data_IF_939484141214
#
_entry.id   IF_939484141214
#
_cell.length_a   1.000
_cell.length_b   1.000
_cell.length_c   1.000
_cell.angle_alpha   90.00
_cell.angle_beta   90.00
_cell.angle_gamma   90.00
#
_symmetry.space_group_name_H-M   'P 1'
#
loop_
_entity.id
_entity.type
_entity.pdbx_description
1 polymer ?
#
# COMPACT_ATOMS: atom_id res chain seq x y z
N UNK A 1 -4.74 8.84 28.43
CA UNK A 1 -2.78 9.04 28.32
C UNK A 1 -2.23 8.11 29.08
N UNK A 2 -2.15 8.49 30.75
CA UNK A 2 -1.50 7.94 31.74
C UNK A 2 -1.37 6.29 31.67
N UNK A 3 -2.15 6.13 31.07
CA UNK A 3 -2.16 4.09 30.88
C UNK A 3 -0.85 3.41 29.77
N UNK A 4 -0.73 4.34 28.84
CA UNK A 4 -0.05 4.40 27.63
C UNK A 4 1.24 4.28 28.37
N UNK A 5 1.94 4.77 29.82
CA UNK A 5 3.03 4.54 30.50
C UNK A 5 3.34 3.89 31.85
N UNK A 6 2.10 3.16 32.10
CA UNK A 6 2.34 1.70 33.13
C UNK A 6 2.88 0.38 32.69
N UNK A 7 2.13 -0.44 33.46
CA UNK A 7 3.21 -1.85 32.93
C UNK A 7 2.40 -2.30 31.64
N UNK A 8 2.54 -3.72 31.40
CA UNK A 8 2.53 -4.29 29.98
C UNK A 8 1.02 -4.22 29.88
N UNK A 9 0.03 -5.02 30.72
CA UNK A 9 -1.19 -4.94 31.14
C UNK A 9 -2.05 -3.84 30.84
N UNK A 10 -1.86 -2.78 31.48
CA UNK A 10 -2.20 -1.38 31.79
C UNK A 10 -1.56 -1.15 30.20
N UNK A 11 -0.74 -1.24 29.46
CA UNK A 11 -0.87 -0.28 27.94
C UNK A 11 -1.79 -1.31 26.99
N UNK A 12 -1.55 -2.09 27.54
CA UNK A 12 -2.55 -3.42 26.68
C UNK A 12 -3.92 -2.49 26.71
N UNK A 13 -4.58 -2.76 27.50
CA UNK A 13 -5.42 -1.55 28.54
C UNK A 13 -6.13 -0.58 27.86
N UNK A 14 -5.07 0.61 28.03
CA UNK A 14 -5.18 1.47 27.28
C UNK A 14 -5.27 1.70 25.76
N UNK A 15 -4.61 0.95 25.22
CA UNK A 15 -4.86 0.81 24.03
C UNK A 15 -6.18 0.22 22.89
N UNK A 16 -6.74 -0.57 23.67
CA UNK A 16 -8.06 -0.92 23.72
C UNK A 16 -9.47 -0.17 24.17
N UNK A 17 -9.34 0.59 25.04
CA UNK A 17 -9.98 1.95 25.41
C UNK A 17 -9.65 3.33 24.71
N UNK A 18 -8.67 3.72 24.03
CA UNK A 18 -8.35 4.30 23.38
C UNK A 18 -8.89 3.70 21.77
N UNK A 19 -9.44 2.79 21.42
CA UNK A 19 -9.43 2.18 20.12
C UNK A 19 -11.42 2.36 20.68
N UNK A 20 -11.52 1.85 21.35
CA UNK A 20 -13.00 1.51 22.09
C UNK A 20 -13.88 2.80 22.18
N UNK A 21 -12.76 3.90 22.03
CA UNK A 21 -13.60 5.16 22.54
C UNK A 21 -13.18 6.65 22.03
N UNK A 22 -12.27 5.96 20.79
CA UNK A 22 -12.01 7.58 19.86
C UNK A 22 -12.60 8.28 19.74
N UNK A 23 -13.97 7.91 18.65
CA UNK A 23 -15.41 8.32 18.12
C UNK A 23 -15.91 9.16 18.95
N UNK A 24 -15.83 9.27 20.36
CA UNK A 24 -16.32 9.78 21.38
C UNK A 24 -15.66 11.09 22.03
N UNK A 25 -14.66 11.39 21.69
CA UNK A 25 -13.41 12.12 22.02
C UNK A 25 -12.47 13.00 20.85
N UNK A 26 -13.23 13.41 19.73
CA UNK A 26 -12.76 14.16 18.71
C UNK A 26 -11.35 15.23 19.18
N UNK A 27 -11.96 16.34 20.15
CA UNK A 27 -10.72 16.54 20.32
C UNK A 27 -9.35 16.34 21.01
N UNK A 28 -9.82 14.87 21.45
CA UNK A 28 -8.69 14.71 21.71
C UNK A 28 -7.93 13.42 21.00
N UNK A 29 -8.25 13.30 19.20
CA UNK A 29 -7.97 12.07 18.25
C UNK A 29 -6.78 12.32 18.14
N UNK A 30 -6.14 13.41 17.85
CA UNK A 30 -4.68 12.94 17.58
C UNK A 30 -3.80 12.68 18.94
N UNK A 31 -3.80 13.07 19.95
CA UNK A 31 -3.65 12.79 21.17
C UNK A 31 -3.39 10.95 21.00
N UNK A 32 -4.65 10.72 20.94
CA UNK A 32 -4.83 9.14 21.11
C UNK A 32 -3.99 8.71 20.26
N UNK A 33 -4.51 9.56 18.86
CA UNK A 33 -3.54 8.22 17.65
C UNK A 33 -2.15 8.37 18.11
N UNK A 34 -1.35 9.49 18.28
CA UNK A 34 -0.51 9.55 19.07
C UNK A 34 0.45 8.52 20.23
N UNK A 35 -1.14 8.22 20.87
CA UNK A 35 -0.45 7.47 22.17
C UNK A 35 -0.30 5.92 21.91
N UNK A 36 -1.35 5.40 20.94
CA UNK A 36 -1.64 3.90 20.51
C UNK A 36 0.01 4.11 19.24
N UNK A 37 0.66 5.09 18.44
CA UNK A 37 1.85 5.13 17.52
C UNK A 37 2.81 4.73 18.65
N UNK A 38 3.15 5.04 19.71
CA UNK A 38 4.16 5.49 20.82
C UNK A 38 3.67 3.63 21.29
N UNK A 39 2.67 2.96 21.20
CA UNK A 39 2.38 1.46 21.61
C UNK A 39 3.02 0.61 20.63
N UNK A 40 2.98 1.10 18.92
CA UNK A 40 3.24 0.63 18.12
C UNK A 40 5.30 0.55 17.99
N UNK A 41 5.75 1.21 18.85
CA UNK A 41 7.34 1.18 19.14
C UNK A 41 8.05 0.26 20.36
N UNK A 42 7.12 0.02 21.06
CA UNK A 42 6.97 -0.76 22.37
C UNK A 42 7.90 -1.57 22.51
N UNK A 43 8.94 -2.02 23.56
CA UNK A 43 9.79 -2.81 23.38
C UNK A 43 9.52 -4.38 23.76
N UNK A 44 8.17 -4.61 24.47
CA UNK A 44 7.29 -5.64 23.83
C UNK A 44 6.81 -5.97 22.90
N UNK A 45 6.89 -7.16 22.25
CA UNK A 45 6.29 -7.24 21.07
C UNK A 45 4.97 -7.72 21.51
N UNK A 46 4.29 -8.05 22.43
CA UNK A 46 2.97 -8.45 22.60
C UNK A 46 1.95 -6.93 22.87
N UNK A 47 2.56 -6.21 23.27
CA UNK A 47 2.53 -4.42 23.38
C UNK A 47 2.21 -3.81 22.13
N UNK A 48 2.82 -3.90 21.05
CA UNK A 48 3.08 -3.30 19.86
C UNK A 48 2.16 -4.61 18.98
N UNK A 49 2.12 -5.36 18.69
CA UNK A 49 0.88 -6.69 18.43
C UNK A 49 -0.96 -6.07 18.32
N UNK A 50 -0.79 -5.43 20.22
CA UNK A 50 -1.91 -5.25 20.54
C UNK A 50 -2.18 -3.86 19.95
N UNK A 51 -1.61 -2.97 19.73
CA UNK A 51 -1.56 -1.32 19.49
C UNK A 51 -1.60 -1.62 17.82
N UNK A 52 -1.17 -2.69 16.95
CA UNK A 52 -0.73 -2.69 15.59
C UNK A 52 -2.60 -3.25 15.17
N UNK A 53 -3.01 -4.17 16.32
CA UNK A 53 -4.67 -4.75 16.11
C UNK A 53 -5.66 -3.47 16.24
N UNK A 54 -4.93 -2.16 17.26
CA UNK A 54 -5.76 -1.50 17.61
C UNK A 54 -6.34 -0.37 16.66
N UNK A 55 -5.26 -0.27 15.63
CA UNK A 55 -5.21 1.06 15.07
C UNK A 55 -6.33 1.18 13.90
N UNK A 56 -6.74 -0.07 13.39
CA UNK A 56 -7.89 -0.11 11.94
C UNK A 56 -8.80 0.46 12.50
N UNK A 57 -9.05 -0.39 13.81
CA UNK A 57 -10.39 0.32 15.39
C UNK A 57 -10.84 1.75 15.08
N UNK A 58 -9.74 2.82 15.31
CA UNK A 58 -9.83 4.26 15.29
C UNK A 58 -10.70 4.72 13.78
N UNK A 59 -10.62 3.93 12.71
CA UNK A 59 -10.85 4.51 11.13
C UNK A 59 -12.84 3.80 10.91
N UNK A 60 -12.95 3.35 12.25
CA UNK A 60 -14.30 2.87 12.12
C UNK A 60 -15.37 3.84 11.97
N UNK A 61 -14.98 4.89 12.95
CA UNK A 61 -16.16 6.15 12.66
C UNK A 61 -15.31 7.26 12.16
N UNK A 62 -14.35 7.20 11.87
CA UNK A 62 -13.62 8.61 11.75
C UNK A 62 -12.04 8.30 10.33
N UNK A 63 -12.96 8.34 9.74
CA UNK A 63 -12.26 7.77 8.05
C UNK A 63 -11.07 8.89 7.76
N UNK A 64 -10.99 9.55 8.34
CA UNK A 64 -10.08 11.06 7.95
C UNK A 64 -8.29 10.34 8.14
N UNK A 65 -8.21 9.47 8.85
CA UNK A 65 -7.25 9.45 9.45
C UNK A 65 -6.40 7.85 8.80
N UNK A 66 -7.66 7.25 7.84
CA UNK A 66 -7.05 5.95 7.68
C UNK A 66 -6.19 5.99 6.38
N UNK A 67 -5.91 7.18 5.29
CA UNK A 67 -4.50 7.02 4.71
C UNK A 67 -3.40 7.40 5.61
N UNK A 68 -3.29 7.91 6.45
CA UNK A 68 -2.45 7.95 7.71
C UNK A 68 -1.99 6.92 8.47
N UNK A 69 -3.24 6.25 8.92
CA UNK A 69 -3.21 4.36 9.43
C UNK A 69 -2.22 3.36 8.72
N UNK A 70 -2.90 3.20 7.16
CA UNK A 70 -2.71 2.72 6.32
C UNK A 70 -0.62 3.30 6.08
N UNK A 71 -0.60 4.24 6.14
CA UNK A 71 0.69 4.45 5.74
C UNK A 71 1.92 4.04 6.89
N UNK A 72 1.41 4.17 7.96
CA UNK A 72 2.31 3.68 9.41
C UNK A 72 1.90 2.21 9.41
N UNK A 73 1.15 1.65 9.10
CA UNK A 73 0.93 0.27 9.02
C UNK A 73 1.74 -0.50 8.13
N UNK A 74 2.13 0.01 6.57
CA UNK A 74 2.70 0.17 5.86
C UNK A 74 4.03 -0.03 6.07
N UNK A 75 5.00 1.59 6.78
CA UNK A 75 6.17 1.45 7.41
C UNK A 75 6.44 -0.37 8.54
N UNK A 76 5.22 -0.21 9.24
CA UNK A 76 5.35 -1.26 10.21
C UNK A 76 5.60 -2.63 9.15
N UNK A 77 5.65 -2.84 8.04
CA UNK A 77 5.93 -4.18 7.22
C UNK A 77 7.67 -4.37 7.38
N UNK A 78 8.10 -3.24 7.34
CA UNK A 78 9.68 -4.00 7.74
C UNK A 78 9.82 -4.60 8.99
N UNK A 79 8.65 -5.01 10.16
CA UNK A 79 9.45 -5.84 10.95
C UNK A 79 10.26 -7.08 10.98
N UNK A 80 11.05 -7.28 11.35
CA UNK A 80 11.92 -8.99 11.50
C UNK A 80 10.67 -10.12 12.09
N UNK A 81 10.03 -9.56 12.91
CA UNK A 81 9.27 -10.47 13.68
C UNK A 81 8.29 -11.23 12.95
N UNK A 82 8.57 -12.69 12.96
CA UNK A 82 7.37 -13.12 11.86
C UNK A 82 5.73 -13.24 12.61
N UNK A 83 6.03 -13.36 13.87
CA UNK A 83 4.25 -13.01 14.09
C UNK A 83 3.39 -12.17 14.31
N UNK A 84 4.27 -10.60 14.21
CA UNK A 84 4.24 -9.34 14.14
C UNK A 84 3.47 -8.88 12.62
N UNK A 85 4.81 -9.55 11.69
CA UNK A 85 4.17 -9.34 10.37
C UNK A 85 3.18 -9.95 9.98
N UNK A 86 2.47 -10.72 10.66
CA UNK A 86 1.11 -11.58 10.27
C UNK A 86 0.33 -10.33 10.79
N UNK A 87 -0.04 -9.79 12.08
CA UNK A 87 -0.48 -8.72 12.68
C UNK A 87 -0.48 -7.84 11.64
N UNK A 88 0.40 -7.21 11.15
CA UNK A 88 0.46 -5.72 10.11
C UNK A 88 -0.39 -6.02 9.19
N UNK A 89 -0.09 -7.01 8.34
CA UNK A 89 -0.64 -7.66 7.45
C UNK A 89 -2.14 -7.51 7.47
N UNK A 90 -3.02 -8.43 8.57
CA UNK A 90 -3.82 -8.96 8.85
C UNK A 90 -5.02 -7.03 8.94
N UNK A 91 -4.07 -6.62 9.78
CA UNK A 91 -4.04 -5.01 10.12
C UNK A 91 -4.51 -4.53 8.95
N UNK A 92 -3.52 -3.95 7.89
CA UNK A 92 -3.46 -3.71 6.38
C UNK A 92 -4.93 -4.13 5.85
N UNK A 93 -5.39 -5.53 6.01
CA UNK A 93 -6.25 -6.16 5.23
C UNK A 93 -7.66 -5.39 5.55
N UNK A 94 -7.77 -5.56 7.07
CA UNK A 94 -9.00 -5.03 7.76
C UNK A 94 -9.31 -3.68 7.14
N UNK A 95 -8.19 -3.14 7.08
CA UNK A 95 -8.34 -1.21 6.28
C UNK A 95 -8.64 -1.44 4.93
N UNK A 96 -8.11 -2.30 4.34
CA UNK A 96 -8.88 -2.69 2.83
C UNK A 96 -10.33 -2.81 2.57
N UNK A 97 -10.95 -3.70 3.33
CA UNK A 97 -12.44 -3.80 3.39
C UNK A 97 -13.02 -2.93 3.83
N UNK A 98 -12.75 -1.79 5.00
CA UNK A 98 -13.32 -0.70 5.48
C UNK A 98 -13.15 0.35 3.81
N UNK A 99 -12.17 0.85 3.73
CA UNK A 99 -11.69 1.70 2.36
C UNK A 99 -10.78 1.36 1.59
N UNK A 100 -10.55 0.89 0.48
CA UNK A 100 -9.41 0.42 -0.31
C UNK A 100 -8.53 1.35 -0.68
N UNK A 101 -9.54 2.58 -1.27
CA UNK A 101 -9.16 4.10 -1.72
C UNK A 101 -7.97 4.35 -0.48
N UNK A 102 -8.51 4.80 0.49
CA UNK A 102 -7.79 5.31 1.53
C UNK A 102 -6.44 4.42 1.77
N UNK A 103 -6.90 3.41 1.84
CA UNK A 103 -5.64 2.61 2.06
C UNK A 103 -4.43 1.85 1.21
N UNK A 104 -5.20 2.12 -0.21
CA UNK A 104 -4.19 2.52 -1.66
C UNK A 104 -3.04 3.01 -1.27
N UNK A 105 -3.66 4.75 -1.07
CA UNK A 105 -2.66 6.20 -1.04
C UNK A 105 -2.25 5.92 0.07
N UNK A 106 -2.70 4.99 1.23
CA UNK A 106 -1.12 5.11 2.33
C UNK A 106 -0.35 4.31 1.54
N UNK A 107 -0.54 2.92 1.01
CA UNK A 107 0.60 2.15 0.70
C UNK A 107 1.14 2.38 -0.03
N UNK A 108 1.06 3.67 -1.34
CA UNK A 108 1.60 4.13 -2.83
C UNK A 108 1.98 5.20 -1.70
N UNK A 109 1.88 5.76 -1.03
CA UNK A 109 2.63 6.69 -0.06
C UNK A 109 3.77 5.84 0.47
N UNK A 110 4.28 5.10 1.03
CA UNK A 110 5.24 4.11 1.27
C UNK A 110 6.05 3.81 0.21
N UNK A 111 5.90 2.89 -1.02
CA UNK A 111 6.22 2.87 -2.39
C UNK A 111 6.81 4.23 -2.82
N UNK A 112 6.56 5.43 -2.79
CA UNK A 112 6.95 6.92 -3.20
C UNK A 112 7.77 7.26 -2.15
N UNK A 113 7.88 7.20 -0.58
CA UNK A 113 8.85 7.71 -0.04
C UNK A 113 9.73 7.13 0.61
N UNK A 114 9.08 5.81 0.94
CA UNK A 114 9.45 4.97 2.16
C UNK A 114 11.04 4.20 1.72
N UNK A 115 11.88 3.72 2.99
CA UNK A 115 13.15 3.55 2.67
C UNK A 115 12.76 2.23 1.65
N UNK A 116 14.36 1.66 1.32
CA UNK A 116 14.09 0.32 0.44
C UNK A 116 13.18 -1.04 0.90
N UNK A 117 13.30 -1.12 1.95
CA UNK A 117 12.78 -2.37 2.83
C UNK A 117 11.43 -2.13 2.57
N UNK A 118 10.60 -0.67 3.19
CA UNK A 118 9.57 -0.74 3.70
C UNK A 118 8.71 -0.77 2.07
N UNK A 119 9.33 -0.25 0.88
CA UNK A 119 9.02 -0.14 -0.57
C UNK A 119 8.74 -1.20 -1.61
N UNK A 120 9.93 -2.28 -0.94
CA UNK A 120 10.04 -3.84 -1.39
C UNK A 120 9.19 -4.52 -0.87
N UNK A 121 8.50 -4.08 0.45
CA UNK A 121 7.51 -5.21 1.87
C UNK A 121 6.13 -4.72 1.09
N UNK A 122 5.95 -3.34 1.03
CA UNK A 122 4.69 -2.94 0.52
C UNK A 122 4.07 -3.21 -0.86
N UNK A 123 5.25 -2.75 -2.10
CA UNK A 123 4.93 -3.49 -3.25
C UNK A 123 4.44 -5.42 -3.10
N UNK A 124 5.14 -6.12 -2.81
CA UNK A 124 4.95 -7.23 -2.68
C UNK A 124 3.46 -7.62 -1.36
N UNK A 125 3.58 -7.12 -0.77
CA UNK A 125 1.99 -6.57 -0.15
C UNK A 125 0.99 -6.69 -1.29
N UNK A 126 1.30 -5.46 -1.95
CA UNK A 126 0.03 -4.72 -2.58
C UNK A 126 -0.49 -5.88 -3.78
N UNK A 127 1.03 -6.39 -4.43
CA UNK A 127 0.99 -7.51 -5.65
C UNK A 127 0.74 -8.21 -5.07
N UNK A 128 0.30 -8.80 -3.80
CA UNK A 128 0.37 -10.57 -3.93
C UNK A 128 -1.22 -10.04 -3.58
N UNK A 129 -1.82 -9.13 -2.75
CA UNK A 129 -3.18 -9.09 -2.45
C UNK A 129 -4.17 -8.75 -3.10
N UNK A 130 -3.57 -7.92 -4.36
CA UNK A 130 -4.38 -7.33 -5.82
C UNK A 130 -4.54 -8.34 -6.70
N UNK A 131 -3.67 -9.72 -6.79
CA UNK A 131 -3.59 -10.92 -7.37
C UNK A 131 -4.65 -11.67 -6.49
N UNK A 132 -4.72 -11.87 -5.73
CA UNK A 132 -5.48 -13.15 -4.32
C UNK A 132 -6.69 -12.83 -4.65
N UNK A 133 -6.91 -11.59 -3.85
CA UNK A 133 -8.23 -10.77 -3.43
C UNK A 133 -8.75 -9.29 -4.64
N UNK A 134 -7.71 -9.28 -5.10
CA UNK A 134 -8.16 -8.09 -6.34
C UNK A 134 -9.69 -8.12 -6.72
N UNK A 135 -10.59 -9.06 -7.17
CA UNK A 135 -11.67 -8.90 -7.31
C UNK A 135 -12.85 -8.27 -6.30
N UNK A 136 -12.43 -8.64 -5.27
CA UNK A 136 -13.14 -7.67 -3.80
C UNK A 136 -12.75 -6.49 -4.00
N UNK A 137 -11.17 -6.45 -3.46
CA UNK A 137 -10.68 -5.12 -3.18
C UNK A 137 -11.02 -4.09 -3.94
N UNK A 138 -10.94 -4.24 -5.44
CA UNK A 138 -10.91 -3.39 -6.73
C UNK A 138 -12.44 -3.49 -6.86
N UNK A 139 -13.54 -3.74 -6.23
CA UNK A 139 -14.89 -4.07 -6.71
C UNK A 139 -15.74 -2.89 -7.40
N UNK A 140 -15.23 -1.38 -7.35
CA UNK A 140 -15.39 -0.41 -7.95
C UNK A 140 -14.65 0.20 -8.81
N UNK A 141 -15.13 0.73 -9.62
CA UNK A 141 -14.50 1.76 -10.78
C UNK A 141 -13.51 2.70 -10.76
N UNK A 142 -14.51 3.25 -8.92
CA UNK A 142 -12.68 4.48 -8.15
C UNK A 142 -12.10 3.75 -7.85
N UNK A 143 -12.10 2.99 -7.57
CA UNK A 143 -10.67 2.20 -6.44
C UNK A 143 -9.85 1.71 -7.76
N UNK A 144 -10.27 1.77 -8.76
CA UNK A 144 -9.51 0.49 -10.14
C UNK A 144 -8.79 2.32 -10.44
N UNK A 145 -9.30 3.36 -10.43
CA UNK A 145 -9.17 4.46 -10.86
C UNK A 145 -8.15 5.22 -9.86
N UNK A 146 -8.01 4.96 -8.82
CA UNK A 146 -7.02 5.53 -7.58
C UNK A 146 -6.18 4.38 -7.91
N UNK A 147 -6.10 2.98 -7.88
CA UNK A 147 -4.79 2.33 -8.04
C UNK A 147 -4.35 2.79 -9.32
N UNK A 148 -4.53 2.79 -10.80
CA UNK A 148 -4.11 3.43 -11.75
C UNK A 148 -3.24 4.79 -11.40
N UNK A 149 -3.89 5.33 -10.98
CA UNK A 149 -3.23 7.19 -10.59
C UNK A 149 -2.19 6.65 -9.41
N UNK A 150 -2.42 5.75 -8.63
CA UNK A 150 -1.25 5.84 -8.16
C UNK A 150 0.17 4.84 -8.88
N UNK A 151 -0.06 3.78 -9.54
CA UNK A 151 1.14 3.25 -10.12
C UNK A 151 1.40 4.21 -11.08
N UNK A 152 0.84 5.68 -12.00
CA UNK A 152 1.25 6.47 -12.66
C UNK A 152 2.29 7.21 -12.19
N UNK A 153 2.24 7.28 -10.91
CA UNK A 153 2.55 8.57 -10.23
C UNK A 153 4.06 8.16 -9.26
N UNK A 154 3.96 6.31 -9.38
CA UNK A 154 5.25 5.57 -9.14
C UNK A 154 6.23 4.73 -10.19
N UNK A 155 5.62 5.03 -11.36
CA UNK A 155 6.07 4.25 -12.59
C UNK A 155 7.62 4.92 -12.52
N UNK A 156 7.62 6.14 -12.81
CA UNK A 156 9.22 6.48 -13.55
C UNK A 156 10.58 6.19 -12.73
N UNK A 157 10.35 6.05 -11.42
CA UNK A 157 11.30 5.19 -10.64
C UNK A 157 11.29 3.93 -10.21
N UNK A 158 10.43 3.37 -10.67
CA UNK A 158 10.55 1.80 -10.65
C UNK A 158 11.60 1.12 -11.70
N UNK A 159 12.04 -0.13 -10.69
CA UNK A 159 12.51 -1.05 -11.23
C UNK A 159 12.21 -2.04 -11.99
N UNK A 160 12.74 -2.87 -12.94
CA UNK A 160 11.93 -3.61 -13.79
C UNK A 160 11.23 -4.37 -13.12
N UNK A 161 11.65 -5.39 -12.35
CA UNK A 161 10.57 -6.42 -11.11
C UNK A 161 9.40 -5.19 -10.29
N UNK A 162 9.35 -4.05 -10.07
CA UNK A 162 8.26 -3.63 -10.03
C UNK A 162 7.22 -3.04 -10.94
N UNK A 163 8.04 -2.70 -12.05
CA UNK A 163 7.33 -3.01 -13.00
C UNK A 163 6.74 -3.74 -13.71
N UNK A 164 6.82 -4.78 -13.65
CA UNK A 164 6.56 -6.21 -13.83
C UNK A 164 5.22 -6.82 -12.58
N UNK A 165 5.02 -5.92 -11.51
CA UNK A 165 4.69 -6.14 -10.47
C UNK A 165 2.99 -5.10 -10.92
N UNK A 166 3.41 -4.02 -11.08
CA UNK A 166 2.40 -3.24 -11.81
C UNK A 166 1.69 -3.74 -13.00
N UNK A 167 1.97 -4.35 -13.98
CA UNK A 167 1.14 -4.47 -14.87
C UNK A 167 0.47 -6.02 -14.17
N UNK A 168 1.04 -6.65 -13.60
CA UNK A 168 0.38 -7.56 -12.66
C UNK A 168 -0.94 -7.48 -11.68
N UNK A 169 -0.93 -6.10 -11.52
CA UNK A 169 -1.92 -5.49 -10.56
C UNK A 169 -2.88 -4.80 -11.47
N UNK A 170 -2.39 -4.08 -12.57
CA UNK A 170 -3.16 -3.88 -13.71
C UNK A 170 -4.20 -4.86 -14.29
N UNK A 171 -3.64 -5.79 -14.55
CA UNK A 171 -4.06 -6.99 -14.92
C UNK A 171 -5.31 -7.75 -14.51
N UNK A 172 -5.41 -7.53 -13.36
CA UNK A 172 -6.26 -8.07 -11.77
C UNK A 172 -7.85 -6.77 -12.44
N UNK A 173 -7.31 -5.87 -12.81
CA UNK A 173 -8.81 -4.99 -12.54
C UNK A 173 -9.74 -5.17 -13.64
N UNK A 174 -10.97 -5.44 -13.53
CA UNK A 174 -11.99 -4.97 -14.76
C UNK A 174 -11.68 -4.24 -16.13
N UNK A 175 -10.54 -3.18 -16.41
CA UNK A 175 -10.40 -2.60 -17.14
C UNK A 175 -9.03 -3.44 -18.47
N UNK A 176 -9.25 -4.67 -18.18
CA UNK A 176 -8.92 -5.80 -19.27
C UNK A 176 -8.49 -5.08 -20.66
N UNK A 177 -10.03 -4.81 -20.86
CA UNK A 177 -10.15 -4.53 -22.05
C UNK A 177 -9.43 -3.36 -22.39
N UNK A 178 -9.26 -2.47 -21.51
CA UNK A 178 -8.69 -0.74 -22.14
C UNK A 178 -7.23 -0.98 -21.73
N UNK A 179 -6.52 -2.23 -20.94
CA UNK A 179 -5.39 -2.40 -20.92
C UNK A 179 -3.85 -1.77 -21.50
N UNK A 180 -4.58 -2.42 -22.84
CA UNK A 180 -3.53 -2.31 -23.89
C UNK A 180 -3.16 -0.42 -23.96
N UNK A 181 -3.81 0.49 -24.54
CA UNK A 181 -3.33 1.73 -24.55
C UNK A 181 -3.12 1.85 -23.34
N UNK A 182 -3.17 2.07 -22.36
CA UNK A 182 -2.68 2.51 -20.89
C UNK A 182 -1.07 1.24 -20.56
N UNK A 183 -0.90 0.37 -21.36
CA UNK A 183 -0.11 -0.67 -21.05
C UNK A 183 0.94 0.18 -21.65
N UNK A 184 0.90 0.84 -23.03
CA UNK A 184 1.57 1.32 -23.92
C UNK A 184 2.09 2.49 -23.12
N UNK A 185 0.97 3.62 -22.81
CA UNK A 185 0.82 5.10 -21.95
C UNK A 185 2.16 4.84 -20.83
N UNK A 186 2.18 3.30 -19.69
CA UNK A 186 2.89 3.45 -18.98
C UNK A 186 4.45 3.05 -19.07
N UNK A 187 4.47 2.21 -20.41
CA UNK A 187 5.52 1.75 -20.85
C UNK A 187 6.24 3.56 -21.21
N UNK A 188 5.26 4.37 -22.14
CA UNK A 188 6.16 5.69 -22.47
C UNK A 188 6.26 6.75 -21.31
N UNK A 189 5.69 6.92 -20.06
CA UNK A 189 5.71 7.31 -19.43
C UNK A 189 7.16 6.60 -18.23
N UNK A 190 7.31 5.44 -18.15
CA UNK A 190 8.26 4.80 -17.40
C UNK A 190 9.74 4.68 -17.93
N UNK A 191 9.86 4.85 -19.34
CA UNK A 191 10.88 5.39 -20.63
C UNK A 191 11.13 6.46 -21.02
N UNK A 192 10.51 8.02 -19.96
CA UNK A 192 9.96 8.82 -20.67
C UNK A 192 10.25 9.25 -22.18
N UNK A 193 9.62 8.72 -22.29
CA UNK A 193 9.73 8.61 -24.08
C UNK A 193 8.77 10.01 -24.94
N UNK A 194 7.53 10.09 -23.61
CA UNK A 194 6.80 11.53 -24.20
C UNK A 194 7.63 12.54 -23.75
N UNK A 195 8.58 12.65 -23.10
CA UNK A 195 9.55 13.68 -23.00
C UNK A 195 10.14 14.19 -23.99
N UNK A 196 10.54 13.43 -24.69
CA UNK A 196 11.41 13.28 -25.82
C UNK A 196 12.89 13.29 -25.01
N UNK A 197 13.46 12.58 -23.80
CA UNK A 197 14.66 12.74 -23.13
C UNK A 197 14.91 11.29 -23.35
N UNK A 198 14.49 10.44 -24.15
CA UNK A 198 15.02 9.48 -24.90
C UNK A 198 15.99 9.42 -25.62
N UNK A 199 17.20 8.66 -25.29
CA UNK A 199 18.50 8.38 -26.45
C UNK A 199 18.64 7.07 -26.57
N UNK A 200 18.36 6.68 -28.22
CA UNK A 200 18.69 5.55 -28.40
C UNK A 200 19.83 5.11 -28.67
N UNK A 201 20.90 6.18 -28.41
CA UNK A 201 22.61 5.21 -28.56
C UNK A 201 22.67 5.49 -26.86
N UNK A 202 21.98 5.58 -25.73
CA UNK A 202 22.06 5.11 -24.37
C UNK A 202 21.85 4.10 -23.88
N UNK A 203 22.55 3.40 -23.46
CA UNK A 203 22.29 1.77 -23.50
C UNK A 203 21.27 1.29 -22.16
N UNK A 204 21.55 2.49 -21.33
CA UNK A 204 20.31 2.01 -19.99
C UNK A 204 19.13 2.35 -20.59
N UNK A 205 19.38 3.55 -21.19
CA UNK A 205 17.86 3.74 -21.63
C UNK A 205 17.23 2.83 -22.49
N UNK A 206 17.75 2.19 -23.29
CA UNK A 206 17.37 1.43 -24.23
C UNK A 206 17.05 -0.15 -23.90
N UNK A 207 17.94 -0.46 -22.69
CA UNK A 207 17.81 -1.66 -21.83
C UNK A 207 16.48 -1.43 -20.44
N UNK A 208 16.29 -0.47 -20.29
CA UNK A 208 14.75 0.23 -19.36
C UNK A 208 13.64 -0.18 -20.82
N UNK A 209 13.49 0.32 -21.92
CA UNK A 209 12.60 0.14 -22.95
C UNK A 209 12.36 -1.10 -22.96
N UNK A 210 14.01 -2.07 -23.16
CA UNK A 210 13.50 -3.41 -23.65
C UNK A 210 12.67 -4.30 -22.18
N UNK A 211 13.21 -4.05 -21.06
CA UNK A 211 12.97 -4.72 -20.02
C UNK A 211 10.95 -4.58 -19.71
N UNK A 212 10.64 -2.99 -19.95
CA UNK A 212 9.24 -2.85 -19.75
C UNK A 212 8.31 -3.16 -21.11
N UNK A 213 8.99 -3.12 -21.65
CA UNK A 213 8.23 -3.71 -23.43
C UNK A 213 7.69 -5.26 -23.17
N UNK A 214 9.16 -5.74 -22.30
CA UNK A 214 9.59 -7.31 -22.57
C UNK A 214 8.33 -7.75 -21.01
N UNK A 215 8.25 -6.80 -20.24
CA UNK A 215 7.46 -7.49 -19.06
C UNK A 215 5.93 -6.94 -19.17
N UNK A 216 5.58 -6.47 -20.43
CA UNK A 216 4.20 -6.10 -21.21
C UNK A 216 3.63 -6.85 -21.99
N UNK A 217 4.44 -7.82 -22.85
CA UNK A 217 4.09 -8.47 -23.67
C UNK A 217 3.15 -9.63 -23.46
N UNK A 218 2.95 -10.50 -22.54
CA UNK A 218 2.00 -11.57 -21.87
C UNK A 218 0.99 -10.69 -21.87
N UNK A 219 0.64 -9.37 -22.04
CA UNK A 219 -0.63 -9.06 -21.70
C UNK A 219 -1.12 -8.38 -23.17
N UNK A 220 -0.47 -8.47 -23.97
CA UNK A 220 -0.65 -8.00 -25.24
C UNK A 220 -1.16 -9.11 -26.23
N UNK A 221 -1.14 -10.74 -25.51
CA UNK A 221 -0.91 -12.07 -26.41
C UNK A 221 -2.65 -12.34 -26.31
N UNK A 222 -3.37 -12.00 -25.42
CA UNK A 222 -4.80 -12.46 -25.10
C UNK A 222 -6.07 -12.23 -26.13
N UNK A 223 -5.51 -10.50 -26.69
CA UNK A 223 -6.88 -10.35 -27.57
C UNK A 223 -6.74 -10.66 -28.95
N UNK A 224 -5.89 -11.56 -29.70
CA UNK A 224 -5.77 -12.52 -30.97
C UNK A 224 -6.88 -13.83 -30.99
N UNK A 225 -7.73 -14.27 -29.82
CA UNK A 225 -8.20 -15.50 -30.09
C UNK A 225 -9.35 -15.77 -29.55
N UNK A 226 -10.42 -14.32 -29.95
CA UNK A 226 -11.74 -14.43 -30.03
C UNK A 226 -12.23 -13.86 -31.29
#
# INVERSE_FOLDING_TARGET
MNGVKGDGNTKKLASQFIARFFAKFPNLANQALDAILDLCEDEDVDIRKQAIKDLPLLCRDVKEFLPKIADVLSQLLQTEDKSEIVVVQNSLMSLFRKDAKGTLVGLFSQVRNGGDVVRDRAMKFLHLKIKTEGSELLASKETEAILLDEIKQSIEECTADEFHMFMSMIAATSLQKRCQSMIVELIAYSCQLDKGIFDPNDEETVDRLLQCANAAIPYFSVSWLH
#
